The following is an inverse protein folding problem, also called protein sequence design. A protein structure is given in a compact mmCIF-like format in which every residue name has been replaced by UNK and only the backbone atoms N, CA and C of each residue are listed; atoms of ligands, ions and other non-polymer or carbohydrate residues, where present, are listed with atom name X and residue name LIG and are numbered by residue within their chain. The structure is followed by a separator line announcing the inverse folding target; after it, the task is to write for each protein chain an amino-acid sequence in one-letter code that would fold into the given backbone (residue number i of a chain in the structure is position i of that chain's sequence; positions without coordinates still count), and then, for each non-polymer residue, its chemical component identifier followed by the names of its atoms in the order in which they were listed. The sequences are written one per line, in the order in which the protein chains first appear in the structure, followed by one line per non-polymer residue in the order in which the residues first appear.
data_IF_278067540592
#
_entry.id   IF_278067540592
#
_cell.length_a   1.000
_cell.length_b   1.000
_cell.length_c   1.000
_cell.angle_alpha   90.00
_cell.angle_beta   90.00
_cell.angle_gamma   90.00
#
_symmetry.space_group_name_H-M   'P 1'
#
loop_
_entity.id
_entity.type
_entity.pdbx_description
1 polymer ?
#
# COMPACT_ATOMS: atom_id res chain seq x y z
N UNK A 1 9.14 -19.23 28.14
CA UNK A 1 7.88 -18.54 26.83
C UNK A 1 8.31 -18.67 25.63
N UNK A 2 7.69 -19.23 25.37
CA UNK A 2 7.87 -20.16 23.15
C UNK A 2 8.94 -19.37 22.52
N UNK A 3 9.68 -19.75 22.20
CA UNK A 3 10.54 -19.26 20.75
C UNK A 3 9.06 -18.99 19.56
N UNK A 4 8.57 -18.14 18.97
CA UNK A 4 7.71 -17.88 18.12
C UNK A 4 8.45 -18.76 16.80
N UNK A 5 8.15 -19.80 16.55
CA UNK A 5 7.97 -20.71 15.32
C UNK A 5 7.95 -20.01 13.74
N UNK A 6 8.95 -19.49 13.32
CA UNK A 6 8.91 -18.81 11.93
C UNK A 6 7.55 -19.80 10.72
N UNK A 7 6.74 -18.82 11.01
CA UNK A 7 5.06 -19.45 10.49
C UNK A 7 5.29 -19.96 8.99
N UNK A 8 6.01 -21.23 8.62
CA UNK A 8 6.31 -21.53 6.99
C UNK A 8 5.49 -21.64 6.26
N UNK A 9 4.72 -20.33 6.03
CA UNK A 9 4.04 -19.92 4.99
C UNK A 9 4.39 -20.02 3.34
N UNK A 10 4.57 -20.83 2.42
CA UNK A 10 4.73 -21.28 1.27
C UNK A 10 3.71 -20.27 0.10
N UNK A 11 4.63 -19.57 -0.77
CA UNK A 11 4.39 -19.27 -1.66
C UNK A 11 3.77 -19.64 -2.76
N UNK A 12 2.70 -19.40 -3.88
CA UNK A 12 2.51 -20.42 -4.83
C UNK A 12 3.16 -19.54 -5.97
N UNK A 13 3.24 -20.72 -7.11
CA UNK A 13 4.16 -20.13 -8.62
C UNK A 13 3.02 -19.31 -9.15
N UNK A 14 3.14 -17.88 -10.11
CA UNK A 14 2.47 -17.03 -10.24
C UNK A 14 2.02 -17.65 -11.52
N UNK A 15 0.74 -18.44 -11.24
CA UNK A 15 0.27 -19.32 -11.97
C UNK A 15 -1.12 -18.75 -12.75
N UNK A 16 -2.10 -17.71 -12.39
CA UNK A 16 -2.91 -16.80 -12.41
C UNK A 16 -2.48 -15.70 -13.16
N UNK A 17 -2.15 -15.45 -14.20
CA UNK A 17 -2.04 -14.08 -14.97
C UNK A 17 -3.72 -13.39 -15.02
N UNK A 18 -3.90 -12.94 -14.28
CA UNK A 18 -4.83 -11.64 -14.63
C UNK A 18 -5.63 -11.07 -15.56
N UNK A 19 -4.80 -11.37 -16.80
CA UNK A 19 -4.60 -10.49 -18.05
C UNK A 19 -4.62 -11.34 -18.91
N UNK A 20 -5.84 -11.15 -20.53
CA UNK A 20 -5.52 -11.67 -21.47
C UNK A 20 -4.97 -10.61 -22.19
N UNK A 21 -3.46 -9.84 -22.13
CA UNK A 21 -2.31 -9.40 -22.75
C UNK A 21 -2.88 -8.14 -23.70
N UNK A 22 -4.33 -7.74 -23.66
CA UNK A 22 -4.69 -6.45 -24.07
C UNK A 22 -4.30 -5.22 -23.95
N UNK A 23 -4.39 -4.43 -25.31
CA UNK A 23 -3.77 -3.25 -25.58
C UNK A 23 -5.04 -2.32 -25.10
N UNK A 24 -3.97 -1.28 -24.02
CA UNK A 24 -5.42 -0.80 -23.42
C UNK A 24 -5.83 0.76 -24.63
N UNK A 25 -7.09 0.87 -24.34
CA UNK A 25 -7.18 2.17 -25.07
C UNK A 25 -6.92 3.34 -24.82
N UNK A 26 -6.25 4.20 -25.70
CA UNK A 26 -5.57 5.67 -24.66
C UNK A 26 -6.59 6.33 -24.54
N UNK A 27 -6.15 7.52 -23.37
CA UNK A 27 -7.19 8.52 -22.88
C UNK A 27 -6.95 9.40 -23.03
N UNK A 28 -6.67 9.80 -24.90
CA UNK A 28 -6.41 11.06 -25.29
C UNK A 28 -5.08 11.86 -24.92
N UNK A 29 -5.17 13.10 -25.02
CA UNK A 29 -4.11 13.23 -25.30
C UNK A 29 -3.65 14.23 -23.90
N UNK A 30 -2.90 14.42 -22.98
CA UNK A 30 -1.87 14.83 -22.38
C UNK A 30 -2.42 16.01 -21.36
N UNK A 31 -3.17 15.99 -20.39
CA UNK A 31 -3.60 16.61 -19.47
C UNK A 31 -3.38 15.67 -18.35
N UNK A 32 -3.29 16.33 -17.22
CA UNK A 32 -3.23 15.83 -15.65
C UNK A 32 -3.86 14.33 -15.98
N UNK A 33 -3.39 13.49 -14.82
CA UNK A 33 -4.47 12.04 -14.71
C UNK A 33 -5.53 12.44 -13.93
N UNK A 34 -5.81 13.71 -13.00
CA UNK A 34 -6.94 14.36 -13.00
C UNK A 34 -7.90 15.18 -13.70
N UNK A 35 -9.40 15.26 -13.68
CA UNK A 35 -9.94 16.22 -14.30
C UNK A 35 -9.69 17.12 -13.98
N UNK A 36 -10.27 18.24 -14.58
CA UNK A 36 -9.81 19.78 -14.64
C UNK A 36 -9.89 20.30 -13.10
N UNK A 37 -11.33 19.65 -13.02
CA UNK A 37 -11.84 20.03 -11.59
C UNK A 37 -10.73 19.65 -10.31
N UNK A 38 -10.37 17.95 -10.59
CA UNK A 38 -9.34 17.48 -9.39
C UNK A 38 -8.06 17.95 -9.62
N UNK A 39 -7.23 18.90 -11.06
CA UNK A 39 -6.42 19.75 -10.98
C UNK A 39 -6.43 20.81 -9.92
N UNK A 40 -7.30 21.55 -10.65
CA UNK A 40 -7.29 23.02 -9.94
C UNK A 40 -7.75 22.66 -7.80
N UNK A 41 -8.51 21.70 -7.90
CA UNK A 41 -8.14 21.37 -6.28
C UNK A 41 -6.97 20.40 -5.88
N UNK A 42 -6.14 19.87 -6.32
CA UNK A 42 -4.81 19.63 -6.63
C UNK A 42 -3.96 21.10 -6.08
N UNK A 43 -4.09 21.81 -7.27
CA UNK A 43 -3.46 23.34 -7.13
C UNK A 43 -3.54 23.67 -5.71
N UNK A 44 -5.27 24.45 -5.28
CA UNK A 44 -5.64 24.72 -4.35
C UNK A 44 -5.20 23.75 -2.61
N UNK A 45 -5.30 22.50 -3.21
CA UNK A 45 -4.44 21.81 -1.88
C UNK A 45 -3.21 22.20 -1.87
N UNK A 46 -2.14 21.73 -2.98
CA UNK A 46 -0.86 22.27 -2.99
C UNK A 46 -0.59 23.58 -2.19
N UNK A 47 -0.92 24.63 -2.20
CA UNK A 47 -1.15 26.04 -1.94
C UNK A 47 -1.46 26.00 -0.07
N UNK A 48 -2.83 25.64 -0.44
CA UNK A 48 -3.43 25.74 1.00
C UNK A 48 -2.95 24.82 1.91
N UNK A 49 -1.99 23.60 1.66
CA UNK A 49 -1.57 22.96 2.43
C UNK A 49 -2.88 21.94 2.83
N UNK A 50 -3.16 21.52 1.78
CA UNK A 50 -4.54 20.25 2.07
C UNK A 50 -5.69 21.21 2.81
N UNK A 51 -6.30 22.52 2.96
CA UNK A 51 -7.05 23.06 3.62
C UNK A 51 -8.47 23.01 2.77
N UNK A 52 -8.15 23.13 1.40
CA UNK A 52 -9.98 23.02 0.83
C UNK A 52 -10.49 21.46 0.89
N UNK A 53 -9.53 20.64 1.34
CA UNK A 53 -9.90 19.15 1.30
C UNK A 53 -11.22 18.85 2.59
N UNK A 54 -11.35 19.91 3.31
CA UNK A 54 -12.54 20.09 4.18
C UNK A 54 -14.10 19.82 3.87
N UNK A 55 -14.10 20.37 2.54
CA UNK A 55 -15.46 20.39 2.06
C UNK A 55 -15.96 19.37 1.14
N UNK A 56 -15.38 18.57 1.34
CA UNK A 56 -16.54 16.92 0.75
C UNK A 56 -17.16 16.54 2.13
N UNK A 57 -18.45 17.02 1.58
CA UNK A 57 -19.81 16.45 2.47
C UNK A 57 -20.13 14.98 2.96
N UNK A 58 -19.73 13.93 1.98
CA UNK A 58 -19.63 12.72 1.88
C UNK A 58 -18.87 11.96 3.77
N UNK A 59 -18.18 12.93 4.34
CA UNK A 59 -17.42 12.28 5.53
C UNK A 59 -18.13 12.41 6.54
N UNK A 60 -19.28 12.11 6.52
CA UNK A 60 -20.39 12.05 7.97
C UNK A 60 -21.18 10.79 7.65
N UNK A 61 -20.94 10.11 6.59
CA UNK A 61 -21.66 8.77 6.07
C UNK A 61 -20.24 7.13 6.62
N UNK A 62 -19.18 8.23 6.66
CA UNK A 62 -18.21 6.86 6.79
C UNK A 62 -18.12 6.23 8.25
N UNK A 63 -18.17 5.05 7.86
CA UNK A 63 -17.50 4.31 9.41
C UNK A 63 -16.66 4.10 10.26
N UNK A 64 -15.73 5.43 10.82
CA UNK A 64 -14.61 5.65 11.13
C UNK A 64 -14.00 4.51 12.30
N UNK A 65 -12.97 4.25 12.07
CA UNK A 65 -12.54 2.69 12.44
C UNK A 65 -11.98 3.71 13.57
N UNK A 66 -11.36 2.73 14.95
CA UNK A 66 -10.69 3.35 16.21
C UNK A 66 -9.78 2.77 15.62
N UNK A 67 -8.51 2.91 17.04
CA UNK A 67 -7.06 3.22 16.29
C UNK A 67 -6.66 1.36 16.76
N UNK A 68 -7.77 0.58 17.56
CA UNK A 68 -7.65 -1.22 17.18
C UNK A 68 -9.01 -1.67 17.53
N UNK A 69 -9.34 -2.54 16.97
CA UNK A 69 -10.54 -3.18 16.94
C UNK A 69 -9.95 -5.04 16.36
N UNK A 70 -11.53 -5.64 16.55
CA UNK A 70 -11.34 -7.05 16.22
C UNK A 70 -12.40 -6.91 15.24
N UNK A 71 -12.69 -8.07 14.47
CA UNK A 71 -13.30 -8.33 13.76
C UNK A 71 -13.38 -9.92 13.70
N UNK A 72 -14.62 -10.36 13.91
CA UNK A 72 -14.97 -11.59 14.19
C UNK A 72 -15.74 -11.84 12.84
N UNK A 73 -14.83 -13.51 12.04
CA UNK A 73 -15.74 -13.37 10.87
C UNK A 73 -16.75 -14.75 11.84
N UNK A 74 -18.18 -14.93 11.71
CA UNK A 74 -19.29 -16.00 12.40
C UNK A 74 -18.26 -17.04 12.80
N UNK A 75 -18.86 -17.35 14.35
CA UNK A 75 -18.62 -18.60 14.66
C UNK A 75 -18.50 -20.17 14.19
N UNK A 76 -17.74 -20.49 13.09
CA UNK A 76 -17.94 -21.62 13.22
C UNK A 76 -16.89 -22.45 14.30
N UNK A 77 -17.38 -23.12 15.96
CA UNK A 77 -16.17 -23.75 16.55
C UNK A 77 -15.34 -24.45 15.49
N UNK A 78 -14.49 -23.55 15.37
CA UNK A 78 -12.86 -24.34 14.74
C UNK A 78 -11.94 -24.12 15.83
N UNK A 79 -11.21 -24.75 15.80
CA UNK A 79 -9.59 -24.81 16.72
C UNK A 79 -9.05 -23.64 16.02
N UNK A 80 -8.55 -22.74 16.75
CA UNK A 80 -7.64 -22.06 16.31
C UNK A 80 -6.20 -22.94 16.13
N UNK A 81 -6.01 -22.79 14.65
CA UNK A 81 -4.48 -23.45 14.34
C UNK A 81 -3.61 -22.70 13.96
N UNK A 82 -3.59 -21.11 13.87
CA UNK A 82 -2.50 -20.27 13.07
C UNK A 82 -3.03 -19.10 13.41
N UNK A 83 -1.75 -18.06 13.59
CA UNK A 83 -1.66 -16.18 13.46
C UNK A 83 -0.70 -15.97 12.48
N UNK A 84 -1.32 -14.84 11.83
CA UNK A 84 -0.15 -14.50 11.05
C UNK A 84 0.14 -12.88 11.14
N UNK A 85 0.93 -11.78 11.34
CA UNK A 85 0.74 -10.31 11.79
C UNK A 85 1.03 -10.30 10.30
N UNK A 86 0.76 -9.07 9.73
CA UNK A 86 0.63 -8.45 8.46
C UNK A 86 0.52 -6.72 8.90
N UNK A 87 1.96 -6.63 8.02
CA UNK A 87 2.59 -5.38 8.57
C UNK A 87 2.16 -4.89 6.95
N UNK A 88 1.19 -3.33 6.88
CA UNK A 88 1.61 -2.50 5.42
C UNK A 88 2.21 -0.95 5.84
N UNK A 89 3.43 -1.21 4.82
CA UNK A 89 4.07 -0.02 4.77
C UNK A 89 3.48 1.02 3.44
N UNK A 90 3.68 2.05 3.41
CA UNK A 90 3.21 3.18 2.74
C UNK A 90 4.22 3.06 1.85
N UNK A 91 3.97 4.68 1.11
CA UNK A 91 4.72 4.73 0.00
C UNK A 91 6.16 4.77 0.44
N UNK A 92 6.91 3.79 -0.83
CA UNK A 92 8.51 3.90 0.16
C UNK A 92 9.40 4.70 -1.11
N UNK A 93 10.01 5.71 -1.19
CA UNK A 93 10.66 6.73 -2.25
C UNK A 93 12.25 6.96 -1.44
N UNK A 94 13.20 7.44 -2.29
CA UNK A 94 14.15 7.94 -1.92
C UNK A 94 14.12 8.57 -0.69
N UNK A 95 15.01 9.18 0.56
CA UNK A 95 14.49 9.97 1.52
C UNK A 95 15.57 11.36 0.92
N UNK A 96 15.69 12.44 2.02
CA UNK A 96 15.94 13.33 1.71
C UNK A 96 17.61 13.46 1.00
N UNK A 97 18.47 12.15 2.01
CA UNK A 97 19.76 12.60 1.43
C UNK A 97 19.76 11.60 0.59
N UNK A 98 18.77 10.62 -0.20
CA UNK A 98 19.25 9.69 -0.79
C UNK A 98 19.68 8.09 0.06
N UNK A 99 19.92 8.34 1.13
CA UNK A 99 20.33 7.14 2.01
C UNK A 99 19.25 6.37 3.13
N UNK A 100 19.30 5.13 3.13
CA UNK A 100 18.12 4.56 3.61
C UNK A 100 17.56 5.55 5.08
N UNK A 101 16.44 5.13 5.22
CA UNK A 101 16.11 5.91 6.64
C UNK A 101 16.37 5.35 8.15
N UNK A 102 17.25 6.11 8.81
CA UNK A 102 17.25 5.50 9.97
C UNK A 102 15.78 5.34 10.90
N UNK A 103 15.60 4.34 10.98
CA UNK A 103 14.31 3.96 11.69
C UNK A 103 14.73 3.76 12.78
N UNK A 104 14.25 4.40 13.61
CA UNK A 104 13.73 4.25 15.28
C UNK A 104 13.51 2.67 16.15
N UNK A 105 14.14 2.77 17.27
CA UNK A 105 14.13 0.92 18.04
C UNK A 105 12.78 0.91 18.27
N UNK A 106 11.99 1.56 19.00
CA UNK A 106 10.38 1.56 18.97
C UNK A 106 9.49 1.40 17.14
N UNK A 107 9.61 2.02 16.27
CA UNK A 107 9.21 1.16 15.48
C UNK A 107 9.78 0.28 14.67
N UNK A 108 11.63 0.00 14.98
CA UNK A 108 12.19 -1.29 14.40
C UNK A 108 11.09 -2.62 15.55
N UNK A 109 10.81 -2.25 16.89
CA UNK A 109 10.35 -3.52 17.59
C UNK A 109 8.78 -3.76 16.78
N UNK A 110 8.45 -2.93 16.93
CA UNK A 110 7.06 -2.68 15.76
C UNK A 110 7.44 -3.75 14.44
N UNK A 111 7.89 -3.56 13.51
CA UNK A 111 8.21 -4.32 12.47
C UNK A 111 9.26 -5.27 12.40
N UNK A 112 9.77 -5.66 13.22
CA UNK A 112 10.32 -7.10 13.90
C UNK A 112 9.52 -8.28 14.23
N UNK A 113 8.17 -7.60 14.52
CA UNK A 113 7.42 -8.54 15.05
C UNK A 113 6.27 -9.02 13.70
N UNK A 114 6.20 -8.36 12.55
CA UNK A 114 5.35 -9.32 11.85
C UNK A 114 6.43 -10.51 10.94
N UNK A 115 4.99 -10.80 10.72
CA UNK A 115 5.32 -12.64 9.70
C UNK A 115 5.50 -12.27 8.41
N UNK A 116 4.68 -10.92 7.94
CA UNK A 116 4.56 -10.43 6.45
C UNK A 116 4.47 -9.36 6.67
N UNK A 117 5.33 -8.84 5.43
CA UNK A 117 5.43 -7.06 5.39
C UNK A 117 5.11 -6.39 4.01
N UNK A 118 4.07 -5.92 3.73
CA UNK A 118 3.21 -5.86 2.59
C UNK A 118 3.77 -4.35 2.18
N UNK A 119 4.78 -3.69 1.43
CA UNK A 119 5.29 -2.69 1.27
C UNK A 119 4.89 -1.86 -0.43
N UNK A 120 4.60 -0.44 -0.45
CA UNK A 120 4.77 0.46 -1.90
C UNK A 120 5.65 0.31 -2.41
N UNK A 121 6.64 0.04 -3.09
CA UNK A 121 7.69 0.52 -3.75
C UNK A 121 7.59 1.73 -4.92
N UNK A 122 7.39 3.12 -4.76
CA UNK A 122 7.07 3.89 -5.31
C UNK A 122 7.84 4.61 -6.64
N UNK A 123 9.21 4.69 -5.85
CA UNK A 123 10.12 4.94 -7.37
C UNK A 123 10.91 3.86 -7.86
N UNK A 124 11.00 3.88 -8.73
CA UNK A 124 11.53 2.61 -10.57
C UNK A 124 12.98 2.24 -9.05
N UNK A 125 13.34 0.50 -9.87
CA UNK A 125 14.24 0.26 -8.62
C UNK A 125 15.38 0.05 -9.32
N UNK A 126 16.40 0.39 -9.97
CA UNK A 126 17.79 0.27 -10.77
C UNK A 126 19.16 -0.47 -10.06
N UNK A 127 19.89 -0.96 -10.82
CA UNK A 127 21.15 -1.64 -10.08
C UNK A 127 22.34 -0.44 -9.92
N UNK A 128 22.67 0.06 -9.34
CA UNK A 128 23.74 0.81 -8.50
C UNK A 128 23.37 2.26 -8.40
N UNK A 129 23.87 3.09 -8.51
CA UNK A 129 23.94 4.42 -7.14
C UNK A 129 23.06 5.04 -8.38
N UNK A 130 21.19 5.11 -8.17
CA UNK A 130 20.29 5.28 -8.83
C UNK A 130 20.39 6.94 -8.97
N UNK A 131 19.95 7.48 -9.81
CA UNK A 131 19.85 8.97 -10.04
C UNK A 131 19.93 9.91 -9.05
N UNK A 132 20.86 10.34 -8.62
CA UNK A 132 21.41 11.34 -7.51
C UNK A 132 20.76 12.93 -7.63
N UNK A 133 20.00 12.58 -9.11
CA UNK A 133 20.04 14.46 -9.73
C UNK A 133 18.86 15.25 -9.26
N UNK A 134 19.13 16.25 -7.95
CA UNK A 134 17.97 17.17 -7.33
C UNK A 134 17.93 17.93 -8.71
N UNK A 135 16.64 18.50 -8.97
CA UNK A 135 16.24 19.22 -9.64
C UNK A 135 14.49 19.52 -10.16
N UNK A 136 14.43 20.11 -10.62
CA UNK A 136 13.37 20.23 -11.68
C UNK A 136 13.12 19.02 -12.68
N UNK A 137 13.49 18.04 -12.27
CA UNK A 137 13.19 16.55 -12.94
C UNK A 137 13.10 15.81 -11.99
N UNK A 138 11.94 15.35 -12.11
CA UNK A 138 11.28 14.26 -11.61
C UNK A 138 11.66 12.97 -12.10
N UNK A 139 13.15 12.82 -11.79
CA UNK A 139 13.45 10.97 -12.00
C UNK A 139 13.73 10.23 -10.90
N UNK A 140 12.65 9.68 -10.16
CA UNK A 140 12.95 8.69 -8.90
C UNK A 140 13.41 7.54 -9.08
N UNK A 141 14.35 7.61 -9.25
CA UNK A 141 15.04 6.05 -9.26
C UNK A 141 15.52 5.90 -8.13
N UNK A 142 15.04 4.68 -7.42
CA UNK A 142 15.96 4.05 -6.15
C UNK A 142 17.30 3.08 -6.38
N UNK A 143 18.01 2.87 -5.68
CA UNK A 143 18.92 1.96 -5.82
C UNK A 143 18.15 0.58 -4.87
N UNK A 144 18.57 -0.66 -5.10
CA UNK A 144 18.30 -1.94 -4.62
C UNK A 144 18.82 -2.25 -3.13
N UNK A 145 19.76 -1.35 -3.37
CA UNK A 145 20.57 -1.23 -1.52
C UNK A 145 19.72 -0.72 -0.97
N UNK A 146 19.05 0.24 -1.06
CA UNK A 146 18.41 1.30 -0.20
C UNK A 146 17.12 0.40 -0.25
N UNK A 147 16.75 -0.28 -0.69
CA UNK A 147 15.62 -1.23 -0.35
C UNK A 147 15.78 -2.49 1.03
N UNK A 148 17.06 -2.82 0.01
CA UNK A 148 17.82 -3.69 1.33
C UNK A 148 17.92 -3.61 2.68
N UNK A 149 18.26 -1.80 2.50
CA UNK A 149 18.82 -1.58 3.92
C UNK A 149 17.66 -1.11 5.18
N UNK A 150 16.20 -1.48 4.07
CA UNK A 150 14.98 -1.21 5.23
C UNK A 150 14.49 -2.89 5.27
N UNK A 151 14.89 -3.27 4.43
CA UNK A 151 14.51 -4.76 4.61
C UNK A 151 15.06 -5.46 5.77
N UNK A 152 16.64 -5.22 5.73
CA UNK A 152 17.30 -6.02 7.45
C UNK A 152 16.65 -5.31 8.77
N UNK A 153 15.96 -4.81 8.83
CA UNK A 153 15.10 -4.52 10.01
C UNK A 153 14.32 -5.60 10.67
N UNK A 154 13.55 -6.65 9.29
CA UNK A 154 13.16 -7.94 9.64
C UNK A 154 13.11 -8.80 8.75
N UNK A 155 14.65 -9.55 8.62
CA UNK A 155 15.18 -10.51 7.34
C UNK A 155 14.16 -11.76 7.53
N UNK A 156 13.44 -12.32 8.64
CA UNK A 156 12.82 -13.34 8.54
C UNK A 156 11.21 -13.06 8.47
N UNK A 157 10.83 -12.42 8.33
CA UNK A 157 8.84 -12.23 7.53
C UNK A 157 9.58 -12.24 6.04
N UNK A 158 8.27 -12.80 5.53
CA UNK A 158 8.09 -12.81 4.14
C UNK A 158 7.90 -11.03 3.45
N UNK A 159 8.74 -10.08 2.55
CA UNK A 159 8.61 -9.12 1.84
C UNK A 159 7.59 -9.30 1.04
N UNK A 160 6.37 -8.44 0.76
CA UNK A 160 5.69 -8.43 -0.37
C UNK A 160 6.17 -7.16 -1.26
N UNK A 161 6.97 -6.78 -2.17
CA UNK A 161 6.75 -5.12 -2.61
C UNK A 161 5.51 -5.00 -4.17
N UNK A 162 5.32 -4.31 -3.55
CA UNK A 162 3.79 -3.69 -4.76
C UNK A 162 4.85 -2.40 -5.65
N UNK A 163 4.69 -2.57 -6.85
CA UNK A 163 4.63 -1.52 -7.98
C UNK A 163 3.66 -1.23 -8.46
N UNK A 164 2.51 -1.70 -8.22
CA UNK A 164 1.84 -1.00 -8.75
C UNK A 164 1.62 0.23 -8.29
N UNK A 165 1.74 1.15 -9.18
CA UNK A 165 1.75 2.58 -8.83
C UNK A 165 1.86 4.02 -9.89
N UNK A 166 1.89 4.68 -10.20
CA UNK A 166 1.62 5.67 -11.34
C UNK A 166 3.20 5.82 -11.93
N UNK A 167 3.74 5.55 -10.90
CA UNK A 167 5.54 5.89 -10.68
C UNK A 167 6.22 4.32 -11.68
N UNK A 168 5.57 3.57 -11.79
CA UNK A 168 5.76 2.27 -11.95
C UNK A 168 7.16 2.13 -13.62
N UNK A 169 6.21 3.02 -14.47
CA UNK A 169 7.06 3.20 -15.99
C UNK A 169 7.99 4.20 -16.26
N UNK A 170 8.32 5.02 -15.09
CA UNK A 170 8.63 6.55 -15.25
C UNK A 170 10.51 5.94 -15.77
N UNK A 171 11.06 4.90 -15.48
CA UNK A 171 11.89 4.78 -16.15
C UNK A 171 11.82 4.30 -17.53
N UNK A 172 11.33 4.12 -18.14
CA UNK A 172 11.21 3.41 -19.15
C UNK A 172 10.95 4.36 -20.53
N UNK A 173 12.04 4.71 -21.24
CA UNK A 173 12.55 5.40 -22.10
C UNK A 173 11.66 5.27 -23.76
N UNK A 174 11.31 3.99 -23.62
CA UNK A 174 10.87 3.30 -24.84
C UNK A 174 9.48 2.25 -24.61
N UNK A 175 10.05 1.34 -23.78
CA UNK A 175 8.79 0.38 -23.75
C UNK A 175 8.65 0.02 -22.26
N UNK A 176 7.79 -0.30 -21.37
CA UNK A 176 7.16 -0.09 -20.34
C UNK A 176 7.55 -1.41 -19.77
N UNK A 177 7.73 -2.18 -20.75
CA UNK A 177 7.69 -3.26 -19.88
C UNK A 177 9.47 -3.68 -19.74
N UNK A 178 10.17 -2.90 -20.12
CA UNK A 178 11.69 -3.08 -20.13
C UNK A 178 11.57 -2.74 -19.23
N UNK A 179 11.62 -1.38 -18.84
CA UNK A 179 11.54 -0.83 -16.96
C UNK A 179 10.90 -1.47 -16.03
N UNK A 180 9.73 -2.27 -16.10
CA UNK A 180 9.24 -2.89 -15.10
C UNK A 180 9.67 -3.69 -14.73
N UNK A 181 10.50 -4.62 -15.95
CA UNK A 181 11.00 -6.14 -15.77
C UNK A 181 12.61 -5.46 -14.83
N UNK A 182 13.44 -4.40 -15.17
CA UNK A 182 14.66 -3.53 -14.85
C UNK A 182 14.20 -3.70 -13.26
N UNK A 183 12.97 -2.46 -13.00
CA UNK A 183 12.67 -2.88 -11.31
C UNK A 183 12.16 -3.91 -10.77
N UNK A 184 11.94 -5.17 -11.33
CA UNK A 184 11.69 -6.08 -10.79
C UNK A 184 13.12 -7.37 -11.10
N UNK A 185 13.93 -7.08 -11.55
CA UNK A 185 15.31 -7.72 -11.57
C UNK A 185 16.09 -7.17 -10.42
N UNK A 186 16.01 -5.37 -10.27
CA UNK A 186 16.65 -5.14 -9.15
C UNK A 186 16.39 -5.49 -7.85
N UNK A 187 14.79 -5.44 -7.50
CA UNK A 187 14.42 -6.07 -6.41
C UNK A 187 14.99 -7.65 -5.80
N UNK A 188 14.89 -8.22 -7.08
CA UNK A 188 15.09 -9.86 -6.58
C UNK A 188 16.68 -10.06 -6.85
N UNK A 189 17.56 -9.18 -7.14
CA UNK A 189 18.92 -8.84 -7.33
C UNK A 189 19.12 -8.60 -5.49
N UNK A 190 18.55 -7.59 -5.42
CA UNK A 190 18.95 -6.85 -3.74
C UNK A 190 18.56 -7.71 -2.66
N UNK A 191 17.16 -8.29 -2.83
CA UNK A 191 16.33 -9.23 -1.92
C UNK A 191 15.74 -10.80 -2.54
N UNK A 192 16.51 -11.25 -2.43
CA UNK A 192 16.14 -12.71 -3.49
C UNK A 192 15.10 -13.15 -2.44
N UNK A 193 15.05 -12.77 -1.16
CA UNK A 193 13.58 -13.94 -0.83
C UNK A 193 12.32 -13.02 -1.06
N UNK A 194 12.42 -11.69 -1.39
CA UNK A 194 11.34 -10.65 -1.54
C UNK A 194 10.04 -11.15 -2.74
N UNK A 195 9.12 -11.20 -2.35
CA UNK A 195 8.37 -11.12 -3.60
C UNK A 195 7.72 -9.90 -4.25
N UNK A 196 7.73 -9.63 -5.35
CA UNK A 196 6.92 -8.56 -6.28
C UNK A 196 5.42 -8.89 -6.38
N UNK A 197 4.69 -7.94 -6.67
CA UNK A 197 3.27 -8.01 -7.17
C UNK A 197 2.89 -6.69 -7.38
N UNK A 198 1.64 -6.54 -8.10
CA UNK A 198 1.38 -5.66 -9.25
C UNK A 198 1.69 -5.38 -10.62
N UNK A 199 2.19 -6.66 -10.84
CA UNK A 199 2.80 -6.41 -12.22
C UNK A 199 2.16 -7.91 -12.60
N UNK A 200 2.22 -7.85 -14.25
CA UNK A 200 1.67 -9.29 -15.23
C UNK A 200 2.39 -9.34 -15.74
N UNK A 201 3.87 -9.97 -15.20
CA UNK A 201 4.75 -10.05 -16.11
C UNK A 201 5.96 -11.12 -15.32
N UNK A 202 6.86 -11.97 -15.87
CA UNK A 202 7.97 -12.74 -15.19
C UNK A 202 8.44 -12.11 -14.16
N UNK A 203 8.55 -13.02 -12.66
CA UNK A 203 9.44 -12.11 -11.75
C UNK A 203 8.49 -11.91 -10.73
N UNK A 204 7.28 -11.46 -11.38
CA UNK A 204 6.31 -10.84 -10.48
C UNK A 204 4.49 -11.12 -10.34
N UNK A 205 3.81 -11.18 -9.47
CA UNK A 205 2.65 -11.43 -9.20
C UNK A 205 1.51 -10.36 -9.29
N UNK A 206 0.23 -11.25 -10.49
CA UNK A 206 -0.47 -10.05 -10.41
C UNK A 206 -1.62 -10.48 -9.26
N UNK A 207 -1.54 -11.63 -9.00
CA UNK A 207 -2.14 -12.16 -7.29
C UNK A 207 -1.40 -13.38 -6.51
N UNK A 208 -0.47 -12.80 -5.96
CA UNK A 208 -0.22 -13.41 -4.82
C UNK A 208 -1.06 -14.70 -4.08
N UNK A 209 -0.78 -15.60 -4.01
CA UNK A 209 -1.50 -16.56 -3.28
C UNK A 209 -0.19 -17.55 -2.07
N UNK A 210 -0.64 -17.37 -0.81
CA UNK A 210 0.15 -17.24 0.04
C UNK A 210 -0.72 -18.77 1.10
N UNK A 211 -0.04 -20.27 1.04
CA UNK A 211 -0.45 -20.86 1.64
C UNK A 211 0.40 -21.22 3.37
N UNK A 212 -0.83 -21.20 4.38
CA UNK A 212 -0.62 -21.19 5.46
C UNK A 212 -0.63 -22.99 5.69
N UNK A 213 0.40 -23.16 6.68
CA UNK A 213 0.50 -24.92 7.14
C UNK A 213 -0.82 -25.20 7.56
N UNK A 214 -1.86 -24.72 7.88
CA UNK A 214 -3.52 -24.93 8.10
C UNK A 214 -4.13 -24.85 6.86
N UNK A 215 -3.38 -25.14 5.71
CA UNK A 215 -3.98 -24.70 4.68
C UNK A 215 -4.52 -23.77 3.95
N UNK A 216 -5.13 -22.82 4.94
CA UNK A 216 -5.43 -21.33 4.33
C UNK A 216 -5.13 -20.86 3.95
N UNK A 217 -5.56 -20.29 2.63
CA UNK A 217 -4.80 -19.14 1.91
C UNK A 217 -4.91 -17.89 1.82
N UNK A 218 -3.82 -16.85 1.89
CA UNK A 218 -4.18 -15.52 2.15
C UNK A 218 -3.17 -15.13 0.65
N UNK A 219 -4.67 -14.55 -0.25
CA UNK A 219 -4.52 -14.03 -1.31
C UNK A 219 -3.98 -12.16 -1.35
N UNK A 220 -3.40 -11.55 -2.25
CA UNK A 220 -2.70 -10.16 -2.22
C UNK A 220 -2.60 -9.88 -3.09
N UNK A 221 -3.42 -8.37 -3.69
CA UNK A 221 -2.98 -7.87 -4.86
C UNK A 221 -2.95 -6.85 -4.89
N UNK A 222 -1.61 -5.66 -5.70
CA UNK A 222 -1.49 -4.83 -5.54
C UNK A 222 -2.12 -4.11 -6.94
N UNK A 223 -2.85 -2.94 -7.36
CA UNK A 223 -3.39 -2.24 -8.57
C UNK A 223 -3.36 -0.90 -8.41
N UNK A 224 -3.33 0.11 -9.22
CA UNK A 224 -3.00 1.45 -9.46
C UNK A 224 -4.54 1.88 -10.20
N UNK A 225 -4.94 3.38 -9.86
CA UNK A 225 -6.06 3.77 -10.03
C UNK A 225 -5.91 5.04 -10.86
N UNK A 226 -4.45 4.89 -11.59
CA UNK A 226 -4.17 6.13 -11.81
C UNK A 226 -2.65 6.09 -12.63
N UNK A 227 -2.16 6.44 -13.77
CA UNK A 227 -0.97 6.16 -14.34
C UNK A 227 -0.07 7.78 -14.48
N UNK A 228 1.59 8.25 -14.25
CA UNK A 228 1.69 9.04 -15.31
C UNK A 228 1.38 8.90 -16.52
N UNK A 229 1.52 9.87 -17.01
CA UNK A 229 1.59 9.46 -18.41
C UNK A 229 0.62 8.61 -19.07
N UNK A 230 -0.63 8.51 -18.64
CA UNK A 230 -1.27 7.40 -19.57
C UNK A 230 -1.75 6.87 -20.67
N UNK A 231 -1.94 8.23 -21.16
CA UNK A 231 -1.84 7.83 -22.66
C UNK A 231 -0.34 7.19 -23.55
N UNK A 232 0.46 7.38 -23.11
CA UNK A 232 1.73 6.54 -23.22
C UNK A 232 1.90 4.92 -23.10
N UNK A 233 0.62 4.42 -21.92
CA UNK A 233 1.29 3.54 -21.43
C UNK A 233 -0.03 2.46 -21.71
N UNK A 234 -0.09 2.26 -23.20
CA UNK A 234 -1.06 1.53 -23.64
C UNK A 234 -0.53 -0.17 -23.63
N UNK A 235 0.36 -0.74 -23.48
CA UNK A 235 0.98 -1.92 -22.90
C UNK A 235 0.56 -2.72 -21.72
N UNK A 236 0.18 -3.66 -21.44
CA UNK A 236 0.37 -4.03 -19.81
C UNK A 236 1.60 -4.82 -19.03
N UNK A 237 1.96 -3.91 -18.75
CA UNK A 237 2.66 -4.53 -17.63
C UNK A 237 2.20 -4.45 -15.86
N UNK A 238 1.68 -3.16 -15.66
CA UNK A 238 1.47 -3.32 -14.29
C UNK A 238 -0.46 -3.73 -14.66
N UNK A 239 -0.52 -4.25 -13.22
CA UNK A 239 -1.95 -4.37 -12.83
C UNK A 239 -2.79 -3.29 -12.20
N UNK A 240 -4.43 -2.60 -12.98
CA UNK A 240 -4.60 -1.63 -12.86
C UNK A 240 -6.36 -1.38 -12.49
N UNK A 241 -6.73 -0.73 -12.16
CA UNK A 241 -8.31 -0.86 -12.05
C UNK A 241 -9.53 -1.76 -12.65
N UNK A 242 -8.97 -1.42 -14.29
CA UNK A 242 -9.58 -1.84 -15.42
C UNK A 242 -9.38 -3.67 -14.98
N UNK A 243 -8.66 -4.20 -14.28
CA UNK A 243 -8.27 -5.65 -14.01
C UNK A 243 -8.37 -5.96 -12.61
N UNK A 244 -9.47 -4.92 -11.96
CA UNK A 244 -9.51 -5.43 -11.14
C UNK A 244 -10.90 -5.23 -10.65
N UNK A 245 -11.88 -6.06 -11.69
CA UNK A 245 -13.32 -6.00 -11.66
C UNK A 245 -14.06 -6.98 -10.17
N UNK A 246 -15.39 -6.36 -10.10
CA UNK A 246 -16.21 -7.36 -9.30
C UNK A 246 -15.72 -8.30 -9.47
N UNK A 247 -16.66 -9.08 -10.73
CA UNK A 247 -16.28 -10.95 -11.19
C UNK A 247 -14.96 -11.31 -10.58
N UNK A 248 -13.97 -10.68 -11.41
CA UNK A 248 -12.63 -11.12 -11.03
C UNK A 248 -12.09 -11.75 -9.46
N UNK A 249 -12.58 -10.51 -8.65
CA UNK A 249 -12.28 -10.48 -6.88
C UNK A 249 -13.07 -11.49 -6.69
N UNK A 250 -14.42 -11.78 -6.70
CA UNK A 250 -15.56 -12.59 -6.24
C UNK A 250 -14.85 -14.42 -6.56
N UNK A 251 -14.30 -14.22 -7.83
CA UNK A 251 -13.40 -15.54 -8.38
C UNK A 251 -12.20 -15.69 -7.74
N UNK A 252 -11.42 -14.50 -7.51
CA UNK A 252 -10.14 -14.77 -6.36
C UNK A 252 -10.58 -14.84 -4.96
N UNK A 253 -11.77 -14.37 -4.38
CA UNK A 253 -11.76 -14.63 -2.96
C UNK A 253 -12.24 -16.31 -3.01
N UNK A 254 -12.89 -16.58 -3.50
CA UNK A 254 -13.65 -18.10 -3.80
C UNK A 254 -12.21 -19.28 -3.61
N UNK A 255 -11.13 -18.98 -3.78
CA UNK A 255 -9.96 -19.59 -3.30
C UNK A 255 -9.27 -19.01 -2.69
N UNK A 256 -9.52 -17.97 -1.89
CA UNK A 256 -8.67 -17.72 -0.48
C UNK A 256 -9.83 -17.49 0.85
N UNK A 257 -9.41 -17.87 1.94
CA UNK A 257 -9.49 -17.74 2.77
C UNK A 257 -9.95 -15.71 3.79
N UNK A 258 -8.73 -15.17 3.09
CA UNK A 258 -8.66 -13.88 2.66
C UNK A 258 -8.20 -13.30 1.77
N UNK A 259 -8.56 -12.48 1.06
CA UNK A 259 -8.16 -11.61 0.11
C UNK A 259 -8.25 -10.05 0.44
N UNK A 260 -6.65 -9.97 -0.07
CA UNK A 260 -6.29 -8.57 0.52
C UNK A 260 -5.92 -7.63 -1.13
N UNK A 261 -6.58 -6.41 -0.78
CA UNK A 261 -6.38 -5.29 -1.77
C UNK A 261 -5.11 -4.34 -1.11
N UNK A 262 -4.14 -3.88 -2.07
CA UNK A 262 -3.18 -2.88 -1.89
C UNK A 262 -2.80 -1.67 -2.90
N UNK A 263 -4.16 -0.95 -2.99
CA UNK A 263 -4.49 -0.08 -4.22
C UNK A 263 -3.71 0.91 -3.97
N UNK A 264 -2.60 1.59 -4.60
CA UNK A 264 -2.72 2.37 -5.32
C UNK A 264 -3.15 3.92 -6.01
N UNK A 265 -4.18 4.86 -5.47
CA UNK A 265 -4.89 6.13 -5.75
C UNK A 265 -5.41 7.04 -4.97
N UNK A 266 -6.58 7.75 -5.31
CA UNK A 266 -7.10 8.87 -4.47
C UNK A 266 -6.48 9.98 -5.08
N UNK A 267 -6.59 11.04 -4.85
CA UNK A 267 -5.92 12.39 -5.25
C UNK A 267 -4.62 12.99 -4.61
N UNK A 268 -3.24 13.15 -4.75
CA UNK A 268 -2.06 13.26 -4.23
C UNK A 268 -2.18 14.55 -3.39
N UNK A 269 -2.06 14.19 -2.24
CA UNK A 269 -1.76 15.53 -0.90
C UNK A 269 -3.38 15.90 -0.36
N UNK A 270 -4.44 15.02 -0.78
CA UNK A 270 -5.66 15.46 -0.42
C UNK A 270 -5.57 14.33 1.32
N UNK A 271 -6.28 15.39 2.08
CA UNK A 271 -7.04 14.47 3.05
C UNK A 271 -8.00 13.50 3.21
N UNK A 272 -9.08 14.14 2.38
CA UNK A 272 -10.04 13.15 2.35
C UNK A 272 -10.13 12.00 0.48
N UNK A 273 -10.49 11.03 0.28
CA UNK A 273 -10.77 10.02 -0.17
C UNK A 273 -11.44 10.88 -1.40
N UNK A 274 -11.06 10.59 -2.67
CA UNK A 274 -12.15 11.43 -3.83
C UNK A 274 -13.04 10.34 -4.23
N UNK A 275 -13.83 10.85 -3.65
CA UNK A 275 -15.23 9.94 -4.01
C UNK A 275 -15.47 9.32 -4.64
N UNK A 276 -14.71 8.74 -5.84
CA UNK A 276 -15.33 7.89 -7.20
C UNK A 276 -14.26 6.79 -6.89
N UNK A 277 -13.52 6.86 -6.44
CA UNK A 277 -12.09 5.74 -6.00
C UNK A 277 -13.09 5.03 -4.52
N UNK A 278 -13.50 5.94 -3.59
CA UNK A 278 -13.95 5.50 -2.60
C UNK A 278 -14.84 4.77 -2.66
N UNK A 279 -15.99 5.29 -3.45
CA UNK A 279 -17.20 4.28 -3.71
C UNK A 279 -16.77 3.70 -5.09
N UNK A 280 -16.00 3.31 -5.16
CA UNK A 280 -15.30 2.05 -6.11
C UNK A 280 -14.57 1.38 -5.16
N UNK A 281 -13.58 1.19 -4.27
CA UNK A 281 -13.01 0.53 -3.48
C UNK A 281 -14.71 -0.41 -2.13
N UNK A 282 -15.05 0.77 -1.68
CA UNK A 282 -16.40 0.01 -0.76
C UNK A 282 -17.22 -0.94 -1.82
N UNK A 283 -17.59 -0.77 -3.01
CA UNK A 283 -18.09 -1.85 -3.83
C UNK A 283 -17.21 -3.02 -3.74
N UNK A 284 -15.72 -2.98 -4.23
CA UNK A 284 -14.94 -4.11 -4.22
C UNK A 284 -14.58 -4.76 -2.75
N UNK A 285 -15.13 -4.11 -1.88
CA UNK A 285 -15.60 -4.60 -0.18
C UNK A 285 -16.89 -4.97 0.28
N UNK A 286 -18.08 -4.94 -1.13
CA UNK A 286 -18.86 -5.50 -0.97
C UNK A 286 -19.17 -6.93 -0.64
N UNK A 287 -20.16 -7.87 -0.24
CA UNK A 287 -20.48 -8.91 0.42
C UNK A 287 -19.48 -9.98 -0.85
N UNK A 288 -18.82 -11.21 0.04
CA UNK A 288 -17.60 -11.99 -1.09
C UNK A 288 -16.88 -11.68 -1.68
N UNK A 289 -16.20 -10.05 -1.04
CA UNK A 289 -15.27 -9.67 -2.35
C UNK A 289 -13.54 -9.33 -0.85
N UNK A 290 -13.28 -8.37 -1.31
CA UNK A 290 -11.82 -8.34 -0.52
C UNK A 290 -12.38 -7.95 1.18
N UNK A 291 -12.01 -9.08 2.00
CA UNK A 291 -12.02 -8.69 3.51
C UNK A 291 -11.11 -7.43 4.21
N UNK A 292 -9.86 -6.28 3.08
CA UNK A 292 -8.96 -5.76 3.40
C UNK A 292 -8.83 -5.04 2.13
N UNK A 293 -8.74 -3.71 2.24
CA UNK A 293 -8.02 -2.95 1.22
C UNK A 293 -7.31 -1.51 1.97
N UNK A 294 -6.60 -1.77 1.71
CA UNK A 294 -5.25 -0.64 1.97
C UNK A 294 -4.37 0.12 0.90
N UNK A 295 -5.20 1.50 1.38
CA UNK A 295 -4.73 1.90 -0.22
C UNK A 295 -3.61 3.14 0.36
N UNK A 296 -2.60 3.57 -0.35
CA UNK A 296 -1.85 4.12 -0.47
C UNK A 296 -2.07 5.46 -1.99
N UNK A 297 -0.67 6.50 -1.93
CA UNK A 297 -0.34 6.95 -3.01
C UNK A 297 -0.78 8.76 -2.40
N UNK A 298 -1.37 9.11 -1.95
CA UNK A 298 -1.94 10.68 -1.10
C UNK A 298 -0.75 10.86 -1.10
N UNK A 299 0.26 10.16 -0.53
CA UNK A 299 1.12 10.67 0.11
C UNK A 299 0.95 10.90 1.99
N UNK A 300 0.00 11.18 2.19
CA UNK A 300 -0.78 11.51 3.50
C UNK A 300 -1.64 10.57 3.91
N UNK A 301 -1.88 10.40 5.15
CA UNK A 301 -2.88 9.41 6.15
C UNK A 301 -4.14 10.14 5.49
N UNK A 302 -5.04 8.98 5.53
CA UNK A 302 -6.13 9.59 5.48
C UNK A 302 -7.02 8.94 6.17
N UNK A 303 -8.30 8.29 6.80
CA UNK A 303 -9.34 7.96 7.54
C UNK A 303 -9.51 6.16 6.74
N UNK A 304 -9.83 5.61 7.87
CA UNK A 304 -9.87 4.36 8.07
C UNK A 304 -11.09 4.17 8.43
N UNK A 305 -11.91 3.11 7.23
CA UNK A 305 -13.77 2.85 7.48
C UNK A 305 -13.77 1.35 7.79
N UNK A 306 -14.87 1.13 8.20
CA UNK A 306 -15.61 -0.29 8.75
C UNK A 306 -16.93 -0.14 8.09
N UNK A 307 -16.52 -1.79 6.88
CA UNK A 307 -17.75 -1.24 5.94
C UNK A 307 -18.12 -3.36 5.98
N UNK A 308 -19.50 -3.27 6.32
CA UNK A 308 -19.89 -4.98 6.69
C UNK A 308 -19.17 -5.82 6.56
N UNK A 309 -18.50 -5.64 8.54
CA UNK A 309 -16.95 -6.01 9.01
C UNK A 309 -16.05 -6.31 8.12
N UNK A 310 -15.74 -5.62 7.10
CA UNK A 310 -14.56 -5.76 6.38
C UNK A 310 -13.42 -3.90 6.53
N UNK A 311 -12.39 -4.06 6.36
CA UNK A 311 -11.83 -2.91 6.49
C UNK A 311 -11.69 -2.15 5.20
N UNK A 312 -11.61 -0.44 5.12
CA UNK A 312 -10.85 -0.07 4.40
C UNK A 312 -9.91 1.19 5.29
N UNK A 313 -8.44 1.16 4.54
CA UNK A 313 -7.86 2.25 4.70
C UNK A 313 -7.44 3.27 3.90
N UNK A 314 -7.99 4.17 3.74
CA UNK A 314 -8.13 5.01 2.02
C UNK A 314 -6.85 5.51 1.59
N UNK A 315 -5.95 6.05 2.59
CA UNK A 315 -4.25 6.08 2.93
C UNK A 315 -3.43 5.90 3.93
N UNK A 316 -2.46 5.19 3.96
CA UNK A 316 -1.58 5.08 5.06
C UNK A 316 -0.20 5.86 4.59
N UNK A 317 -0.59 6.80 3.81
CA UNK A 317 0.94 7.66 3.44
C UNK A 317 1.87 7.28 3.12
N UNK A 318 3.07 7.97 3.22
CA UNK A 318 4.77 7.14 3.04
C UNK A 318 5.13 6.99 4.24
N UNK A 319 5.89 5.81 3.89
CA UNK A 319 6.82 5.17 4.96
C UNK A 319 7.94 5.89 4.65
N UNK A 320 8.69 5.90 3.20
CA UNK A 320 10.06 7.01 3.61
C UNK A 320 9.84 7.53 2.11
N UNK A 321 9.99 8.96 2.26
CA UNK A 321 9.89 9.81 1.51
C UNK A 321 11.13 10.98 0.98
N UNK A 322 10.93 11.66 0.20
CA UNK A 322 12.18 12.88 -0.26
C UNK A 322 11.81 14.25 0.61
N UNK A 323 12.66 15.51 0.17
CA UNK A 323 12.33 16.34 1.01
C UNK A 323 10.76 16.67 0.23
N UNK A 324 9.45 17.03 1.14
CA UNK A 324 8.60 17.28 1.03
C UNK A 324 7.90 18.75 1.80
N UNK A 325 6.58 18.55 1.69
CA UNK A 325 5.84 19.17 2.31
C UNK A 325 6.06 18.49 3.68
N UNK A 326 5.52 19.16 4.82
CA UNK A 326 5.57 18.82 5.94
C UNK A 326 4.23 17.87 6.04
N UNK A 327 2.87 17.67 5.70
CA UNK A 327 1.67 17.24 5.13
C UNK A 327 2.17 15.66 5.23
N UNK A 328 2.84 15.40 4.63
CA UNK A 328 3.75 13.97 3.72
C UNK A 328 4.37 13.17 4.84
N UNK A 329 4.77 14.05 6.07
CA UNK A 329 5.87 13.21 6.79
C UNK A 329 4.83 12.73 8.38
N UNK A 330 3.73 12.72 7.93
CA UNK A 330 2.99 11.75 9.07
C UNK A 330 2.27 10.79 8.31
N UNK A 331 2.50 9.68 8.46
CA UNK A 331 1.85 8.24 7.76
C UNK A 331 1.34 7.44 9.00
N UNK A 332 0.91 6.20 8.61
CA UNK A 332 0.88 4.72 9.06
C UNK A 332 1.24 3.69 9.01
N UNK A 333 1.19 2.91 9.71
CA UNK A 333 1.58 1.13 9.49
C UNK A 333 0.38 0.85 10.16
N UNK A 334 -0.66 0.33 9.53
CA UNK A 334 -2.01 -0.81 9.50
C UNK A 334 -1.06 -2.02 10.26
N UNK A 335 -1.13 -2.38 11.45
CA UNK A 335 -0.83 -3.86 11.61
C UNK A 335 -1.90 -4.72 12.07
N UNK A 336 -2.25 -6.01 11.19
CA UNK A 336 -3.39 -6.81 11.06
C UNK A 336 -2.54 -8.28 11.84
N UNK A 337 -3.46 -8.88 12.85
CA UNK A 337 -3.44 -10.16 12.89
C UNK A 337 -4.19 -10.55 12.63
N UNK A 338 -4.50 -11.67 11.27
CA UNK A 338 -4.75 -12.72 11.06
C UNK A 338 -4.84 -13.79 11.95
N UNK A 339 -6.54 -14.69 12.42
CA UNK A 339 -6.27 -15.39 12.75
C UNK A 339 -6.90 -16.20 12.27
N UNK A 340 -6.33 -17.78 11.92
CA UNK A 340 -6.91 -18.85 10.90
C UNK A 340 -7.56 -20.56 11.78
N UNK A 341 -8.37 -20.54 11.28
CA UNK A 341 -8.87 -22.08 11.81
C UNK A 341 -8.39 -23.57 10.27
N UNK A 342 -8.89 -24.12 10.45
CA UNK A 342 -8.96 -24.84 9.29
C UNK A 342 -9.48 -24.69 7.66
N UNK A 343 -8.33 -24.00 7.04
CA UNK A 343 -9.01 -23.55 5.82
C UNK A 343 -9.72 -22.17 5.61
N UNK A 344 -9.50 -21.67 6.84
CA UNK A 344 -10.98 -20.56 6.91
C UNK A 344 -10.37 -19.21 7.60
N UNK A 345 -10.13 -17.82 7.96
CA UNK A 345 -10.46 -17.20 8.42
C UNK A 345 -11.13 -16.82 9.46
N UNK A 346 -10.54 -16.94 10.83
CA UNK A 346 -11.26 -16.68 12.15
C UNK A 346 -11.79 -15.22 12.64
N UNK A 347 -10.64 -14.84 12.71
CA UNK A 347 -11.01 -13.07 13.25
C UNK A 347 -9.60 -12.27 12.63
N UNK A 348 -9.94 -11.26 12.34
CA UNK A 348 -8.96 -9.82 12.08
C UNK A 348 -8.75 -9.27 13.46
N UNK A 349 -7.68 -8.89 13.77
CA UNK A 349 -7.63 -7.85 14.94
C UNK A 349 -6.44 -6.82 14.12
N UNK A 350 -6.84 -5.21 14.10
CA UNK A 350 -6.28 -4.28 13.46
C UNK A 350 -5.92 -3.44 15.06
N UNK A 351 -4.26 -3.14 14.64
CA UNK A 351 -3.84 -1.94 15.54
C UNK A 351 -3.42 -0.60 14.54
N UNK A 352 -3.48 0.51 14.57
CA UNK A 352 -2.65 1.79 13.95
C UNK A 352 -1.70 2.15 14.29
N UNK A 353 -0.54 1.97 13.58
CA UNK A 353 0.37 3.01 14.34
C UNK A 353 0.87 4.32 13.77
N UNK A 354 0.79 5.19 14.42
CA UNK A 354 1.38 6.83 13.82
C UNK A 354 2.47 6.46 13.36
N UNK A 355 2.85 6.81 12.43
CA UNK A 355 4.56 7.32 12.36
C UNK A 355 4.65 9.05 11.57
N UNK A 356 6.05 9.33 11.77
CA UNK A 356 6.20 10.47 11.31
C UNK A 356 7.98 10.51 11.14
N UNK A 357 7.84 11.16 9.90
CA UNK A 357 9.70 11.76 9.11
C UNK A 357 9.99 12.65 9.56
N UNK A 358 10.89 12.99 9.85
CA UNK A 358 11.90 14.28 10.16
C UNK A 358 13.51 13.81 9.66
N UNK A 359 13.82 14.60 8.33
CA UNK A 359 15.07 14.57 7.87
C UNK A 359 14.82 12.76 7.33
N UNK A 360 15.85 12.67 7.76
CA UNK A 360 15.95 11.13 7.24
C UNK A 360 15.80 10.06 8.60
N UNK A 361 15.61 10.55 9.49
CA UNK A 361 15.00 9.92 10.64
C UNK A 361 13.31 9.30 10.73
N UNK A 362 12.76 7.87 10.51
CA UNK A 362 11.61 7.94 10.37
C UNK A 362 11.40 6.93 12.52
N UNK A 363 10.27 6.94 12.76
CA UNK A 363 9.60 6.91 13.74
C UNK A 363 8.47 6.29 14.74
N UNK A 364 7.82 6.02 15.26
CA UNK A 364 6.54 6.18 15.96
C UNK A 364 5.89 7.76 16.28
N UNK A 365 4.72 8.20 16.13
CA UNK A 365 4.50 9.20 16.96
C UNK A 365 4.24 9.55 18.64
N UNK A 366 5.48 10.28 19.06
CA UNK A 366 5.51 10.39 20.34
C UNK A 366 4.18 11.55 21.04
N UNK A 367 4.15 11.70 21.96
CA UNK A 367 2.73 12.34 22.84
C UNK A 367 3.66 13.96 22.12
N UNK A 368 4.18 14.37 21.56
CA UNK A 368 4.69 15.95 21.33
C UNK A 368 5.24 15.70 19.74
N UNK A 369 5.11 14.85 19.03
CA UNK A 369 5.06 14.51 17.55
C UNK A 369 5.67 15.96 16.74
N UNK A 370 6.65 15.68 15.92
CA UNK A 370 7.70 16.57 15.20
C UNK A 370 6.47 17.82 14.43
N UNK A 371 4.77 17.27 14.36
CA UNK A 371 4.33 17.45 13.33
C UNK A 371 2.68 18.02 13.74
N UNK A 372 2.10 18.83 14.86
CA UNK A 372 1.49 19.41 15.91
C UNK A 372 -0.02 19.41 14.80
N UNK A 373 0.25 20.71 13.88
CA UNK A 373 -0.65 20.93 12.98
C UNK A 373 -1.18 19.65 12.20
N UNK A 374 -0.56 18.86 11.58
CA UNK A 374 -0.92 17.27 11.08
C UNK A 374 -2.08 16.42 11.75
N UNK A 375 -1.19 16.67 13.18
CA UNK A 375 -1.94 15.77 13.91
C UNK A 375 -3.27 16.47 14.22
N UNK A 376 -3.30 17.78 14.77
CA UNK A 376 -4.50 18.06 14.83
C UNK A 376 -5.60 17.97 13.80
N UNK A 377 -5.03 18.08 12.71
CA UNK A 377 -6.27 17.66 11.30
C UNK A 377 -6.25 16.46 11.24
N UNK A 378 -5.46 15.42 11.60
CA UNK A 378 -5.89 13.95 11.28
C UNK A 378 -6.69 13.66 12.59
N UNK A 379 -6.81 14.19 14.39
CA UNK A 379 -7.65 14.30 15.11
C UNK A 379 -8.89 14.96 14.40
N UNK A 380 -9.43 15.70 14.05
CA UNK A 380 -10.66 16.57 12.89
C UNK A 380 -11.07 15.65 12.00
N UNK A 381 -10.19 14.69 11.12
CA UNK A 381 -10.59 14.13 10.08
C UNK A 381 -11.23 12.72 10.47
N UNK A 382 -10.67 12.57 11.39
CA UNK A 382 -10.50 11.10 12.22
C UNK A 382 -10.73 10.87 13.87
N UNK A 383 -11.85 11.25 14.12
CA UNK A 383 -11.54 11.32 15.84
C UNK A 383 -11.30 10.05 16.49
N UNK A 384 -12.03 9.14 16.26
CA UNK A 384 -11.69 7.47 16.67
C UNK A 384 -10.29 7.04 16.92
N UNK A 385 -9.85 7.30 16.03
CA UNK A 385 -7.97 7.20 15.81
C UNK A 385 -7.64 7.42 17.39
N UNK A 386 -8.21 8.59 18.08
CA UNK A 386 -7.24 8.83 19.01
C UNK A 386 -8.39 8.69 20.39
N UNK A 387 -9.68 8.19 20.02
CA UNK A 387 -10.07 7.60 21.53
C UNK A 387 -9.42 6.43 22.16
N UNK A 388 -9.81 6.45 23.54
CA UNK A 388 -8.86 5.59 24.34
C UNK A 388 -9.95 4.09 24.57
#
# INVERSE_FOLDING_TARGET
MEVSSATSMTVEPSETALTSGSVREPQGIGVSPYSLFCTVRYFFNLVTNGWFSYVNPDSSSMALLAKEGKITVEPVASEKIEAVRVLFLGDIMVSKTGEPPRISEDLRRVLKQADLIVANVEAPVVSGKGNKKRGLSLSFEMDGQFLKEIQKVNEKALWVFSIANNHACDNSKTNDHEGVMQTIASIKQAIPNGVVIGADVEGAHSLLSIVLPGGAKIGIIGWTELMNHDARHFKKPIVRKEDVTPERVEEMKGKHAVLIGFPHGNEEQSYQPLKEVRDRWRLLLGKERFDLIVGHGPHVAQVGELLNERVVFHSIGNFCSPVGKTQTKVGMIPEVTLTFGRNALLSMNYHVHLIEQKEDGIGLVQNQGFYPDIMARLKRIWPSLFQL
#
